data_IF_725630279876
#
_entry.id   IF_725630279876
#
_cell.length_a   1.000
_cell.length_b   1.000
_cell.length_c   1.000
_cell.angle_alpha   90.00
_cell.angle_beta   90.00
_cell.angle_gamma   90.00
#
_symmetry.space_group_name_H-M   'P 1'
#
loop_
_entity.id
_entity.type
_entity.pdbx_description
1 polymer ?
#
# COMPACT_ATOMS: atom_id res chain seq x y z
N UNK A 1 -26.52 7.75 4.40
CA UNK A 1 -26.51 7.92 3.05
C UNK A 1 -25.97 9.63 2.85
N UNK A 2 -24.99 10.10 2.40
CA UNK A 2 -25.08 11.64 2.06
C UNK A 2 -26.23 11.92 1.96
N UNK A 3 -26.66 13.34 2.13
CA UNK A 3 -27.94 14.41 1.85
C UNK A 3 -27.38 14.69 0.27
N UNK A 4 -27.73 14.64 -0.63
CA UNK A 4 -28.68 15.62 -1.80
C UNK A 4 -27.85 16.97 -1.63
N UNK A 5 -28.70 17.62 -0.58
CA UNK A 5 -28.20 18.97 -0.85
C UNK A 5 -26.77 19.17 0.19
N UNK A 6 -26.76 18.40 1.03
CA UNK A 6 -25.60 18.22 1.57
C UNK A 6 -23.87 18.24 0.66
N UNK A 7 -24.45 17.16 -0.62
CA UNK A 7 -23.38 17.07 -1.79
C UNK A 7 -23.28 18.49 -2.53
N UNK A 8 -24.32 18.44 -2.83
CA UNK A 8 -24.52 19.72 -3.66
C UNK A 8 -23.85 21.24 -3.09
N UNK A 9 -24.22 21.49 -2.23
CA UNK A 9 -23.89 22.66 -1.14
C UNK A 9 -22.14 22.37 -1.22
N UNK A 10 -21.55 21.42 -0.88
CA UNK A 10 -20.47 21.03 -0.59
C UNK A 10 -19.34 21.11 -1.78
N UNK A 11 -19.86 20.49 -3.09
CA UNK A 11 -19.40 20.88 -4.67
C UNK A 11 -19.40 21.81 -5.20
N UNK A 12 -20.32 23.18 -4.50
CA UNK A 12 -20.51 24.29 -4.99
C UNK A 12 -19.48 25.06 -3.90
N UNK A 13 -19.38 25.19 -2.56
CA UNK A 13 -18.76 25.33 -2.14
C UNK A 13 -16.77 25.06 -2.17
N UNK A 14 -16.25 23.97 -2.69
CA UNK A 14 -15.17 23.73 -2.50
C UNK A 14 -14.25 23.46 -3.78
N UNK A 15 -15.67 24.10 -5.28
CA UNK A 15 -15.52 23.62 -6.39
C UNK A 15 -14.81 22.54 -6.74
N UNK A 16 -15.39 21.61 -7.74
CA UNK A 16 -14.64 20.66 -8.89
C UNK A 16 -12.80 21.03 -9.07
N UNK A 17 -12.50 22.10 -9.60
CA UNK A 17 -11.23 22.85 -9.37
C UNK A 17 -10.43 22.58 -8.29
N UNK A 18 -10.46 23.21 -7.37
CA UNK A 18 -10.19 23.47 -6.36
C UNK A 18 -9.92 21.51 -5.91
N UNK A 19 -11.05 21.32 -5.76
CA UNK A 19 -10.90 19.57 -5.63
C UNK A 19 -9.62 18.82 -6.33
N UNK A 20 -9.55 19.01 -7.70
CA UNK A 20 -8.80 18.54 -8.80
C UNK A 20 -7.35 18.70 -8.18
N UNK A 21 -7.08 20.51 -8.25
CA UNK A 21 -5.87 20.25 -7.06
C UNK A 21 -5.24 20.01 -6.53
N UNK A 22 -6.39 19.82 -5.61
CA UNK A 22 -5.43 19.57 -4.09
C UNK A 22 -5.50 17.95 -4.14
N UNK A 23 -6.16 17.08 -5.30
CA UNK A 23 -5.64 15.97 -5.24
C UNK A 23 -4.57 15.53 -6.24
N UNK A 24 -3.89 16.56 -7.08
CA UNK A 24 -3.40 16.07 -7.94
C UNK A 24 -1.59 16.43 -7.35
N UNK A 25 -0.90 15.72 -6.94
CA UNK A 25 0.01 15.70 -6.07
C UNK A 25 0.73 14.17 -6.39
N UNK A 26 2.00 13.59 -6.59
CA UNK A 26 2.98 12.45 -6.24
C UNK A 26 3.17 12.63 -4.88
N UNK A 27 3.01 13.55 -4.35
CA UNK A 27 3.60 13.28 -2.96
C UNK A 27 2.21 12.94 -2.10
N UNK A 28 2.62 11.60 -1.57
CA UNK A 28 1.36 11.07 -0.39
C UNK A 28 0.68 12.28 0.53
N UNK A 29 1.69 12.64 1.53
CA UNK A 29 1.58 13.69 2.43
C UNK A 29 1.06 14.89 1.83
N UNK A 30 1.46 15.60 0.71
CA UNK A 30 0.77 17.02 0.69
C UNK A 30 -0.56 16.61 0.04
N UNK A 31 -0.87 15.33 -0.57
CA UNK A 31 -2.27 15.07 -0.98
C UNK A 31 -3.05 14.80 0.55
N UNK A 32 -2.68 14.16 1.32
CA UNK A 32 -3.45 14.13 2.70
C UNK A 32 -3.52 15.87 3.45
N UNK A 33 -2.72 16.07 3.23
CA UNK A 33 -2.67 17.94 3.93
C UNK A 33 -3.66 18.56 3.03
N UNK A 34 -3.39 18.89 1.31
CA UNK A 34 -4.66 19.50 1.00
C UNK A 34 -6.24 18.96 1.25
N UNK A 35 -6.46 17.73 1.19
CA UNK A 35 -7.55 16.71 1.42
C UNK A 35 -8.24 17.52 3.38
N UNK A 36 -7.12 17.78 4.27
CA UNK A 36 -7.37 17.91 5.12
C UNK A 36 -7.95 19.13 5.60
N UNK A 37 -6.85 20.04 4.72
CA UNK A 37 -7.33 21.70 4.55
C UNK A 37 -9.02 22.04 4.20
N UNK A 38 -9.29 20.86 3.29
CA UNK A 38 -11.09 20.41 2.47
C UNK A 38 -11.71 20.70 3.81
N UNK A 39 -11.63 19.48 4.57
CA UNK A 39 -11.89 19.22 5.53
C UNK A 39 -12.35 19.99 6.66
N UNK A 40 -11.34 20.56 6.98
CA UNK A 40 -11.25 21.60 8.36
C UNK A 40 -12.00 23.22 7.55
N UNK A 41 -11.99 23.35 6.35
CA UNK A 41 -13.01 24.56 5.71
C UNK A 41 -14.35 23.90 5.62
N UNK A 42 -14.80 23.16 5.53
CA UNK A 42 -16.23 22.48 5.55
C UNK A 42 -16.39 22.29 7.24
N UNK A 43 -15.79 21.72 8.11
CA UNK A 43 -16.33 21.73 9.27
C UNK A 43 -16.87 23.67 10.15
N UNK A 44 -15.37 24.31 9.58
CA UNK A 44 -15.98 25.80 9.66
C UNK A 44 -17.14 26.18 8.86
N UNK A 45 -17.53 25.87 8.12
CA UNK A 45 -18.71 26.22 7.12
C UNK A 45 -19.45 25.56 7.79
N UNK A 46 -19.95 25.03 7.97
CA UNK A 46 -21.27 24.10 8.48
C UNK A 46 -21.39 23.51 10.39
N UNK A 47 -20.15 24.41 10.65
CA UNK A 47 -20.46 24.03 12.75
C UNK A 47 -21.53 24.89 13.06
N UNK A 48 -21.62 26.64 12.20
CA UNK A 48 -22.90 26.98 13.16
C UNK A 48 -24.15 26.26 12.29
N UNK A 49 -24.52 25.99 10.75
CA UNK A 49 -25.61 26.00 9.58
C UNK A 49 -26.35 24.74 10.01
N UNK A 50 -25.08 23.63 10.29
CA UNK A 50 -25.66 22.21 9.89
C UNK A 50 -24.50 20.92 10.55
N UNK A 51 -25.06 21.16 11.44
CA UNK A 51 -24.19 20.35 12.77
C UNK A 51 -24.23 18.80 12.50
N UNK A 52 -25.50 18.80 11.85
CA UNK A 52 -26.21 17.09 10.97
C UNK A 52 -25.48 16.85 10.34
N UNK A 53 -24.76 17.57 9.44
CA UNK A 53 -23.50 16.48 8.62
C UNK A 53 -22.43 17.04 8.85
N UNK A 54 -22.27 17.17 10.25
CA UNK A 54 -20.17 17.06 10.62
C UNK A 54 -19.94 15.84 10.45
N UNK A 55 -21.21 14.83 10.97
CA UNK A 55 -20.39 13.09 11.07
C UNK A 55 -20.30 12.67 9.49
N UNK A 56 -20.81 13.66 8.17
CA UNK A 56 -21.17 12.93 7.26
C UNK A 56 -19.70 13.30 6.71
N UNK A 57 -19.14 14.71 7.03
CA UNK A 57 -18.04 15.59 6.09
C UNK A 57 -16.82 14.19 5.50
N UNK A 58 -16.34 13.37 5.93
CA UNK A 58 -15.30 12.35 5.71
C UNK A 58 -15.60 11.90 4.51
N UNK A 59 -17.19 10.82 4.98
CA UNK A 59 -17.65 10.35 3.45
C UNK A 59 -18.21 11.20 2.37
N UNK A 60 -18.48 12.06 2.46
CA UNK A 60 -18.73 13.41 1.84
C UNK A 60 -17.58 13.42 0.80
N UNK A 61 -16.89 14.29 1.33
CA UNK A 61 -15.01 14.37 0.76
C UNK A 61 -14.91 13.12 0.23
N UNK A 62 -14.81 12.18 0.62
CA UNK A 62 -14.16 10.90 -0.36
C UNK A 62 -14.85 10.56 -1.18
N UNK A 63 -16.40 11.05 -1.33
CA UNK A 63 -17.10 10.38 -2.40
C UNK A 63 -16.67 11.72 -3.58
N UNK A 64 -16.53 12.95 -3.38
CA UNK A 64 -16.36 14.03 -4.05
C UNK A 64 -15.02 13.66 -4.71
N UNK A 65 -13.60 13.22 -3.93
CA UNK A 65 -12.37 12.76 -4.15
C UNK A 65 -12.60 11.49 -5.68
N UNK A 66 -13.12 10.97 -4.58
CA UNK A 66 -13.42 9.78 -5.83
C UNK A 66 -14.29 9.99 -7.77
N UNK A 67 -15.17 11.00 -7.60
CA UNK A 67 -15.78 11.89 -8.61
C UNK A 67 -14.46 12.18 -9.47
N UNK A 68 -13.71 13.08 -9.07
CA UNK A 68 -12.80 13.54 -9.46
C UNK A 68 -12.04 13.01 -10.12
N UNK A 69 -11.04 12.22 -9.27
CA UNK A 69 -10.29 11.46 -9.57
C UNK A 69 -11.04 10.87 -10.89
N UNK A 70 -11.85 10.14 -11.02
CA UNK A 70 -12.70 9.22 -12.10
C UNK A 70 -12.69 9.88 -13.34
N UNK A 71 -12.89 11.37 -12.91
CA UNK A 71 -13.34 12.10 -14.03
C UNK A 71 -11.78 12.59 -14.84
N UNK A 72 -10.94 12.60 -13.68
CA UNK A 72 -9.47 13.01 -14.11
C UNK A 72 -8.66 12.07 -14.82
N UNK A 73 -8.91 10.60 -14.86
CA UNK A 73 -8.48 9.39 -15.92
C UNK A 73 -9.41 9.46 -16.65
N UNK A 74 -11.15 9.13 -16.69
CA UNK A 74 -11.56 8.62 -17.79
C UNK A 74 -12.17 9.58 -19.15
N UNK A 75 -12.09 10.88 -18.50
CA UNK A 75 -12.26 12.25 -19.53
C UNK A 75 -11.15 13.37 -19.77
N UNK A 76 -10.23 13.41 -19.08
CA UNK A 76 -9.24 13.86 -19.00
C UNK A 76 -7.54 13.48 -19.36
N UNK A 77 -7.84 11.92 -18.96
CA UNK A 77 -6.67 11.13 -19.45
C UNK A 77 -5.64 10.90 -18.53
N UNK A 78 -5.48 12.20 -17.59
CA UNK A 78 -4.90 12.24 -16.03
C UNK A 78 -4.81 11.69 -15.08
N UNK A 79 -3.41 11.76 -14.78
CA UNK A 79 -3.76 10.54 -13.31
C UNK A 79 -3.54 11.96 -12.50
N UNK A 80 -3.70 11.41 -10.83
CA UNK A 80 -3.58 12.45 -10.07
C UNK A 80 -2.24 12.27 -10.01
N UNK A 81 -1.49 11.92 -10.10
CA UNK A 81 0.29 11.37 -9.92
C UNK A 81 1.07 12.09 -11.04
N UNK A 82 0.26 12.95 -11.87
CA UNK A 82 0.82 13.25 -13.20
C UNK A 82 1.29 11.93 -14.53
N UNK A 83 1.59 11.11 -13.70
CA UNK A 83 1.67 9.79 -14.87
C UNK A 83 0.59 9.90 -16.19
N UNK A 84 1.31 9.31 -17.28
CA UNK A 84 0.31 8.60 -18.31
C UNK A 84 -0.29 7.63 -17.93
N UNK A 85 -1.19 7.52 -18.47
CA UNK A 85 -2.51 5.93 -18.35
C UNK A 85 -1.52 4.77 -18.19
N UNK A 86 -1.01 4.61 -19.17
CA UNK A 86 0.00 3.21 -19.33
C UNK A 86 1.40 3.61 -18.77
N UNK A 87 1.88 4.84 -18.02
CA UNK A 87 3.21 4.74 -17.39
C UNK A 87 3.37 3.87 -16.28
N UNK A 88 4.00 2.60 -15.84
CA UNK A 88 4.09 2.63 -14.55
C UNK A 88 5.17 3.02 -13.56
N UNK A 89 4.94 3.30 -11.94
CA UNK A 89 6.66 3.77 -11.28
C UNK A 89 7.49 3.79 -11.40
N UNK A 90 8.59 4.31 -11.67
CA UNK A 90 9.75 4.16 -11.44
C UNK A 90 10.15 2.89 -11.01
N UNK A 91 11.26 2.00 -11.47
CA UNK A 91 11.38 0.23 -10.58
C UNK A 91 12.78 0.28 -10.38
N UNK A 92 13.39 0.13 -9.44
CA UNK A 92 15.17 -0.32 -9.37
C UNK A 92 14.84 -1.67 -8.45
N UNK A 93 15.98 -1.87 -8.82
CA UNK A 93 16.21 -3.27 -7.95
C UNK A 93 18.09 -3.22 -7.84
N UNK A 94 18.38 -3.99 -6.46
CA UNK A 94 19.44 -3.73 -6.20
C UNK A 94 19.82 -5.03 -5.35
N UNK A 95 20.90 -5.91 -5.47
CA UNK A 95 21.52 -6.54 -4.82
C UNK A 95 22.49 -6.41 -3.88
N UNK A 96 23.05 -7.25 -2.77
CA UNK A 96 23.96 -7.30 -1.99
C UNK A 96 24.59 -5.85 -0.92
N UNK A 97 23.34 -5.02 -0.82
CA UNK A 97 23.10 -3.96 -0.47
C UNK A 97 23.51 -4.05 1.14
N UNK A 98 23.58 -5.21 1.78
CA UNK A 98 23.74 -5.77 3.09
C UNK A 98 25.21 -6.83 3.56
N UNK A 99 26.43 -6.08 3.99
CA UNK A 99 27.62 -6.91 3.82
C UNK A 99 27.54 -8.27 4.47
N UNK A 100 26.55 -8.42 5.63
CA UNK A 100 27.22 -9.17 6.63
C UNK A 100 26.12 -10.38 6.49
N UNK A 101 24.76 -10.38 5.35
CA UNK A 101 24.39 -11.36 5.29
C UNK A 101 24.32 -12.32 3.86
N UNK A 102 23.64 -13.82 3.77
CA UNK A 102 24.42 -14.35 3.11
C UNK A 102 23.42 -14.04 1.47
N UNK A 103 22.53 -13.04 1.91
CA UNK A 103 22.41 -12.29 0.66
C UNK A 103 20.79 -11.40 0.96
N UNK A 104 21.46 -10.53 -0.21
CA UNK A 104 20.28 -9.60 0.19
C UNK A 104 20.02 -8.67 -1.10
N UNK A 105 18.47 -7.95 -1.46
CA UNK A 105 18.37 -7.50 -2.43
C UNK A 105 17.34 -6.38 -1.77
N UNK A 106 17.45 -5.31 -2.54
CA UNK A 106 16.60 -3.84 -2.33
C UNK A 106 15.57 -3.53 -3.73
N UNK A 107 14.38 -4.02 -3.53
CA UNK A 107 13.55 -3.19 -5.04
C UNK A 107 12.69 -1.92 -4.36
N UNK A 108 12.70 -1.29 -5.37
CA UNK A 108 11.81 0.26 -5.40
C UNK A 108 11.17 0.03 -6.51
N UNK A 109 9.56 0.19 -5.51
CA UNK A 109 8.72 1.16 -7.21
C UNK A 109 7.88 2.30 -6.69
N UNK A 110 8.43 3.49 -7.11
CA UNK A 110 8.27 4.80 -6.74
C UNK A 110 8.96 5.55 -5.08
N UNK A 111 7.91 5.22 -4.34
CA UNK A 111 8.38 5.56 -2.83
C UNK A 111 8.15 4.02 -2.02
N UNK A 112 7.85 2.90 -2.55
CA UNK A 112 7.58 1.67 -1.91
C UNK A 112 8.91 1.12 -2.11
N UNK A 113 9.32 0.58 -1.28
CA UNK A 113 10.78 0.12 -1.19
C UNK A 113 10.12 -1.58 -0.18
N UNK A 114 10.78 -2.52 -0.71
CA UNK A 114 11.26 -4.14 0.09
C UNK A 114 12.65 -4.26 0.18
N UNK A 115 12.90 -4.38 1.58
CA UNK A 115 14.37 -5.72 1.57
C UNK A 115 14.05 -6.49 1.92
N UNK A 116 14.95 -7.54 1.09
CA UNK A 116 14.58 -8.96 1.39
C UNK A 116 16.14 -9.13 1.86
N UNK A 117 16.29 -9.97 2.93
CA UNK A 117 17.36 -10.88 3.58
C UNK A 117 17.49 -12.24 3.41
N UNK A 118 18.73 -12.79 2.76
CA UNK A 118 18.51 -14.24 3.10
C UNK A 118 18.97 -14.57 3.85
N UNK A 119 19.15 -15.87 4.21
CA UNK A 119 19.90 -17.09 4.93
C UNK A 119 19.76 -18.07 4.48
N UNK A 120 21.55 -19.10 4.78
CA UNK A 120 21.39 -19.79 4.08
C UNK A 120 21.44 -20.61 5.02
N UNK A 121 21.32 -22.00 5.46
CA UNK A 121 21.20 -23.19 5.84
C UNK A 121 21.64 -24.61 5.56
N UNK A 122 22.25 -25.74 5.94
CA UNK A 122 22.22 -26.83 5.66
C UNK A 122 20.59 -27.50 5.50
N UNK A 123 20.76 -28.59 4.40
CA UNK A 123 19.15 -29.51 3.96
C UNK A 123 19.13 -29.81 5.77
N UNK A 124 19.81 -29.89 7.07
CA UNK A 124 19.12 -30.91 7.78
C UNK A 124 18.22 -29.99 8.48
N UNK A 125 18.58 -28.52 8.17
CA UNK A 125 17.48 -27.51 8.68
C UNK A 125 16.43 -27.24 8.17
N UNK A 126 15.72 -27.93 7.05
CA UNK A 126 14.21 -27.84 6.63
C UNK A 126 13.41 -27.82 7.88
N UNK A 127 12.48 -27.05 7.23
CA UNK A 127 11.31 -26.94 8.57
C UNK A 127 10.36 -28.42 8.03
N UNK A 128 10.11 -29.10 9.57
CA UNK A 128 9.68 -30.03 9.24
C UNK A 128 7.95 -29.71 9.37
N UNK A 129 7.43 -30.61 8.75
CA UNK A 129 5.92 -30.06 8.29
C UNK A 129 5.25 -31.57 9.36
N UNK A 130 4.45 -30.98 10.15
CA UNK A 130 3.80 -32.36 11.04
C UNK A 130 2.29 -32.22 10.51
N UNK A 131 1.99 -32.84 9.67
CA UNK A 131 0.48 -32.49 9.07
C UNK A 131 -0.76 -33.26 8.51
N UNK A 132 -1.51 -33.19 7.97
CA UNK A 132 -2.81 -34.20 7.42
C UNK A 132 -2.50 -35.33 6.38
N UNK A 133 -1.46 -34.21 5.64
CA UNK A 133 -0.93 -34.59 4.32
C UNK A 133 0.33 -35.28 4.69
N UNK A 134 0.70 -36.21 4.37
CA UNK A 134 1.66 -37.39 4.62
C UNK A 134 2.77 -37.27 3.84
N UNK A 135 2.15 -36.55 2.34
CA UNK A 135 3.39 -36.57 1.44
C UNK A 135 4.10 -35.44 1.40
N UNK A 136 3.61 -34.25 2.80
CA UNK A 136 4.41 -32.88 2.16
C UNK A 136 5.61 -33.48 4.07
N UNK A 137 6.61 -33.56 4.10
CA UNK A 137 6.88 -33.87 5.55
C UNK A 137 7.89 -32.92 5.70
N UNK A 138 8.25 -31.74 4.59
CA UNK A 138 9.48 -31.01 4.66
C UNK A 138 9.48 -30.19 3.77
N UNK A 139 9.74 -28.51 4.23
CA UNK A 139 9.77 -27.07 3.41
C UNK A 139 11.55 -26.53 3.28
N UNK A 140 11.95 -27.02 2.38
CA UNK A 140 13.13 -25.82 1.92
C UNK A 140 12.91 -24.88 2.05
N UNK A 141 12.36 -24.00 1.12
CA UNK A 141 12.44 -22.58 1.07
C UNK A 141 11.04 -22.28 2.10
N UNK A 142 11.73 -21.41 2.71
CA UNK A 142 10.72 -20.46 3.44
C UNK A 142 10.77 -19.25 3.38
N UNK A 143 10.04 -18.21 3.17
CA UNK A 143 9.71 -16.77 2.92
C UNK A 143 8.87 -16.36 4.36
N UNK A 144 9.18 -14.99 4.84
CA UNK A 144 8.78 -14.30 5.89
C UNK A 144 8.36 -13.18 5.22
N UNK A 145 7.37 -12.26 5.44
CA UNK A 145 7.19 -11.38 5.01
C UNK A 145 6.73 -10.61 6.45
N UNK A 146 7.65 -9.57 6.64
CA UNK A 146 7.03 -8.45 7.97
C UNK A 146 6.58 -7.09 7.32
N UNK A 147 5.84 -6.47 7.94
CA UNK A 147 5.43 -4.79 7.58
C UNK A 147 5.23 -4.59 8.28
N UNK A 148 6.08 -3.65 9.18
CA UNK A 148 6.08 -2.83 10.60
C UNK A 148 5.82 -1.29 10.26
N UNK A 149 4.91 -1.08 11.47
CA UNK A 149 4.33 0.42 11.49
C UNK A 149 4.72 1.78 11.03
N UNK A 150 6.10 1.60 11.16
CA UNK A 150 6.67 2.65 10.44
C UNK A 150 6.48 2.90 8.74
N UNK A 151 6.30 1.63 7.50
CA UNK A 151 6.37 1.47 6.64
C UNK A 151 5.42 2.31 6.00
N UNK A 152 4.07 2.77 6.81
CA UNK A 152 3.06 3.84 6.86
C UNK A 152 3.00 5.19 7.65
N UNK A 153 3.97 5.48 8.40
CA UNK A 153 3.90 6.34 9.79
C UNK A 153 3.81 6.34 10.41
N UNK A 154 3.37 5.07 11.12
CA UNK A 154 2.51 4.89 12.38
C UNK A 154 3.52 4.46 13.51
N UNK A 155 3.12 4.41 14.42
CA UNK A 155 3.55 3.62 15.61
C UNK A 155 2.56 3.04 16.04
N UNK A 156 3.11 1.56 16.18
CA UNK A 156 2.36 0.87 17.19
C UNK A 156 3.23 -0.01 17.80
N UNK A 157 2.59 -0.97 18.73
CA UNK A 157 3.25 -1.94 19.38
C UNK A 157 4.07 -3.26 18.22
N UNK A 158 4.78 -3.86 17.92
CA UNK A 158 5.40 -4.71 17.54
C UNK A 158 5.07 -5.96 17.98
N UNK A 159 3.88 -6.65 17.21
CA UNK A 159 3.35 -7.77 18.20
C UNK A 159 3.91 -9.52 17.00
N UNK A 160 4.52 -9.58 16.08
CA UNK A 160 4.60 -10.16 15.39
C UNK A 160 3.68 -10.35 13.81
N UNK A 161 3.91 -10.83 13.15
CA UNK A 161 3.41 -10.95 11.74
C UNK A 161 2.02 -11.17 12.12
N UNK A 162 1.05 -10.52 11.64
CA UNK A 162 -0.61 -10.75 11.37
C UNK A 162 -0.88 -11.58 10.50
N UNK A 163 -2.49 -11.92 10.21
CA UNK A 163 -2.81 -12.89 9.32
C UNK A 163 -2.82 -12.01 7.79
N UNK A 164 -3.26 -10.62 7.84
CA UNK A 164 -2.44 -10.35 6.57
C UNK A 164 -0.81 -10.60 6.03
N UNK A 165 0.37 -10.15 6.59
CA UNK A 165 1.32 -10.18 6.81
C UNK A 165 1.93 -11.69 6.34
N UNK A 166 1.12 -12.83 6.69
CA UNK A 166 1.35 -14.56 6.51
C UNK A 166 1.08 -14.83 4.97
N UNK A 167 -0.51 -14.05 5.13
CA UNK A 167 -1.08 -14.39 3.30
C UNK A 167 -0.35 -13.83 2.86
N UNK A 168 0.51 -12.38 2.59
CA UNK A 168 1.41 -12.16 1.73
C UNK A 168 2.25 -12.96 1.44
N UNK A 169 3.10 -13.43 2.56
CA UNK A 169 4.32 -14.33 2.71
C UNK A 169 4.24 -15.03 1.52
N UNK A 170 3.03 -15.98 2.00
CA UNK A 170 2.92 -17.17 1.01
C UNK A 170 2.78 -17.11 -0.29
N UNK A 171 2.16 -15.84 -0.76
CA UNK A 171 1.73 -15.35 -2.31
C UNK A 171 2.99 -15.38 -2.76
N UNK A 172 3.85 -14.66 -2.08
CA UNK A 172 5.28 -14.57 -2.45
C UNK A 172 6.01 -15.64 -2.88
N UNK A 173 6.15 -16.41 -1.58
CA UNK A 173 6.81 -17.69 -1.86
C UNK A 173 6.23 -18.86 -2.72
N UNK A 174 4.82 -18.67 -2.88
CA UNK A 174 4.67 -19.68 -3.97
C UNK A 174 5.20 -19.16 -5.74
N UNK A 175 5.36 -17.49 -5.80
CA UNK A 175 5.56 -16.87 -6.79
C UNK A 175 7.17 -17.36 -7.30
N UNK A 176 7.34 -17.49 -6.33
CA UNK A 176 9.38 -17.92 -6.01
C UNK A 176 9.17 -19.40 -6.03
N UNK A 177 8.94 -19.90 -5.88
CA UNK A 177 8.54 -21.43 -5.60
C UNK A 177 9.32 -22.24 -6.66
N UNK A 178 9.02 -21.74 -8.35
CA UNK A 178 9.21 -22.42 -9.41
C UNK A 178 10.78 -21.69 -10.21
N UNK A 179 11.25 -20.99 -9.69
CA UNK A 179 12.41 -20.30 -9.67
C UNK A 179 13.18 -20.82 -8.71
N UNK A 180 13.16 -21.44 -7.80
CA UNK A 180 14.03 -22.05 -6.65
C UNK A 180 15.00 -22.93 -7.16
N UNK A 181 16.74 -22.96 -7.22
CA UNK A 181 17.39 -23.94 -7.65
C UNK A 181 16.70 -25.07 -6.81
N UNK A 182 17.12 -26.46 -8.07
CA UNK A 182 16.96 -27.70 -7.43
C UNK A 182 17.86 -28.10 -5.66
N UNK A 183 17.74 -29.13 -5.37
CA UNK A 183 18.89 -29.28 -3.84
C UNK A 183 19.57 -29.62 -5.11
N UNK A 184 20.17 -30.26 -6.04
CA UNK A 184 21.53 -30.57 -6.68
C UNK A 184 22.11 -29.51 -7.26
N UNK A 185 21.66 -28.60 -7.62
CA UNK A 185 22.06 -27.58 -8.28
C UNK A 185 22.87 -26.63 -7.10
N UNK A 186 22.16 -26.41 -5.36
CA UNK A 186 21.78 -25.36 -5.00
C UNK A 186 21.83 -26.23 -3.46
N UNK A 187 22.57 -27.05 -2.40
CA UNK A 187 22.38 -27.73 -1.10
C UNK A 187 21.80 -27.13 -0.21
N UNK A 188 21.02 -25.83 -0.53
CA UNK A 188 21.06 -25.35 0.81
C UNK A 188 19.72 -24.72 1.29
#
# INVERSE_FOLDING_TARGET
DIPEDMFEDMVNFITPEAMEEAVFTDVKQVREENIRQIKDKLEERYEEEHQDWFALIDEAVYKFQKKTVRKMILKDHKRPDGREVTQIRPLSAEVDVLPTVHGSGLFQRGQTQVLNVTTLAPLSEKQKIDGLDENVTSKRYIHHYNFPSYSVGETRPSRGPGRREIGHGALAERALLPVIPSEEEFPY
#
